data_IF_638585063652
#
_entry.id   IF_638585063652
#
_cell.length_a   1.000
_cell.length_b   1.000
_cell.length_c   1.000
_cell.angle_alpha   90.00
_cell.angle_beta   90.00
_cell.angle_gamma   90.00
#
_symmetry.space_group_name_H-M   'P 1'
#
loop_
_entity.id
_entity.type
_entity.pdbx_description
1 polymer ?
#
# COMPACT_ATOMS: atom_id res chain seq x y z
N UNK A 1 11.88 10.25 -0.36
CA UNK A 1 11.29 9.23 -0.37
C UNK A 1 11.26 8.79 -1.34
N UNK A 2 10.80 7.27 -1.93
CA UNK A 2 10.74 6.44 -3.13
C UNK A 2 9.23 6.61 -3.86
N UNK A 3 8.47 6.93 -4.64
CA UNK A 3 7.85 6.48 -5.70
C UNK A 3 7.17 5.12 -5.46
N UNK A 4 6.26 4.87 -4.74
CA UNK A 4 6.22 3.57 -5.16
C UNK A 4 4.58 3.19 -6.24
N UNK A 5 4.69 4.51 -6.87
CA UNK A 5 3.55 4.07 -8.51
C UNK A 5 3.92 5.24 -8.93
N UNK A 6 3.50 5.33 -9.85
CA UNK A 6 3.50 6.58 -10.73
C UNK A 6 2.67 8.06 -10.45
N UNK A 7 3.15 9.13 -10.41
CA UNK A 7 2.24 9.96 -10.40
C UNK A 7 3.28 11.47 -10.39
N UNK A 8 2.15 12.44 -10.92
CA UNK A 8 2.83 13.63 -11.25
C UNK A 8 2.71 14.92 -10.50
N UNK A 9 3.81 15.55 -10.24
CA UNK A 9 3.91 16.34 -8.98
C UNK A 9 4.91 17.59 -9.34
N UNK A 10 4.78 18.68 -8.46
CA UNK A 10 5.52 19.76 -8.91
C UNK A 10 6.19 19.92 -7.75
N UNK A 11 7.72 20.17 -7.97
CA UNK A 11 8.40 20.05 -7.30
C UNK A 11 8.71 21.68 -6.90
N UNK A 12 9.34 22.12 -5.82
CA UNK A 12 9.88 23.73 -5.59
C UNK A 12 8.99 24.48 -6.50
N UNK A 13 7.83 24.34 -6.03
CA UNK A 13 6.94 25.64 -7.31
C UNK A 13 7.47 25.71 -8.37
N UNK A 14 7.90 24.90 -9.30
CA UNK A 14 8.36 25.06 -10.68
C UNK A 14 6.50 24.98 -11.13
N UNK A 15 6.42 25.28 -12.32
CA UNK A 15 5.08 25.66 -13.22
C UNK A 15 4.25 24.86 -13.90
N UNK A 16 5.43 23.70 -14.01
CA UNK A 16 5.19 22.34 -14.69
C UNK A 16 5.41 21.11 -13.97
N UNK A 17 4.23 20.29 -14.21
CA UNK A 17 4.09 18.82 -13.44
C UNK A 17 5.78 17.64 -13.64
N UNK A 18 5.95 17.18 -13.21
CA UNK A 18 6.86 16.35 -13.21
C UNK A 18 6.58 15.02 -13.19
N UNK A 19 6.37 14.00 -14.15
CA UNK A 19 6.20 12.63 -13.82
C UNK A 19 7.25 12.24 -12.99
N UNK A 20 6.67 11.22 -11.72
CA UNK A 20 7.87 10.53 -10.98
C UNK A 20 7.62 9.10 -10.62
N UNK A 21 8.44 8.32 -11.97
CA UNK A 21 8.11 6.82 -12.39
C UNK A 21 8.14 6.02 -10.83
N UNK A 22 7.52 4.87 -10.36
CA UNK A 22 8.42 3.88 -9.31
C UNK A 22 9.66 3.63 -9.50
N UNK A 23 10.44 3.84 -8.05
CA UNK A 23 11.39 3.89 -7.69
C UNK A 23 12.02 5.54 -7.43
N UNK A 24 11.45 6.20 -8.33
CA UNK A 24 12.46 7.74 -8.17
C UNK A 24 12.16 8.63 -6.94
N UNK A 25 13.08 9.06 -6.96
CA UNK A 25 13.08 9.91 -5.74
C UNK A 25 12.82 11.08 -5.45
N UNK A 26 11.49 11.24 -5.00
CA UNK A 26 10.07 11.93 -4.41
C UNK A 26 10.93 12.87 -3.22
N UNK A 27 10.87 14.62 -3.72
CA UNK A 27 10.91 15.58 -3.09
C UNK A 27 10.22 15.93 -1.77
N UNK A 28 10.94 16.24 -0.34
CA UNK A 28 10.17 16.58 0.65
C UNK A 28 8.29 17.03 0.80
N UNK A 29 8.52 17.99 -0.34
CA UNK A 29 7.17 18.69 -0.82
C UNK A 29 5.89 18.06 -1.03
N UNK A 30 6.35 16.64 -2.03
CA UNK A 30 5.98 15.63 -2.56
C UNK A 30 5.92 14.01 -2.10
N UNK A 31 6.29 14.40 -0.86
CA UNK A 31 6.16 12.77 0.05
C UNK A 31 4.75 12.95 -0.08
N UNK A 32 3.56 13.61 1.01
CA UNK A 32 2.04 13.84 0.72
C UNK A 32 2.13 13.56 -0.38
N UNK A 33 1.77 13.66 -1.75
CA UNK A 33 1.08 13.23 -2.89
C UNK A 33 2.05 11.94 -3.02
N UNK A 34 3.18 11.70 -3.09
CA UNK A 34 3.47 10.21 -3.28
C UNK A 34 2.92 9.25 -2.79
N UNK A 35 2.48 9.77 -0.97
CA UNK A 35 2.10 8.72 -0.38
C UNK A 35 0.78 8.33 -0.23
N UNK A 36 -0.39 9.90 -1.00
CA UNK A 36 -1.58 9.74 -1.10
C UNK A 36 -1.57 8.49 -2.36
N UNK A 37 -0.72 8.42 -3.52
CA UNK A 37 -0.81 7.99 -4.79
C UNK A 37 -0.01 6.45 -4.28
N UNK A 38 1.03 6.23 -3.86
CA UNK A 38 1.71 4.95 -3.19
C UNK A 38 0.88 4.52 -2.44
N UNK A 39 -0.09 4.99 -1.66
CA UNK A 39 -0.87 4.32 -0.34
C UNK A 39 0.52 4.25 0.50
N UNK A 40 0.28 4.93 2.23
CA UNK A 40 1.52 4.11 2.36
C UNK A 40 1.62 2.89 2.04
N UNK A 41 3.38 2.65 2.50
CA UNK A 41 4.00 0.95 2.00
C UNK A 41 2.31 0.12 3.35
N UNK A 42 1.81 1.30 4.24
CA UNK A 42 0.74 -0.09 4.83
C UNK A 42 -0.15 -0.61 4.04
N UNK A 43 0.11 -1.49 3.45
CA UNK A 43 -1.25 -2.59 2.52
C UNK A 43 -2.34 -2.20 2.92
N UNK A 44 -3.38 -1.49 2.40
CA UNK A 44 -4.70 -1.54 2.59
C UNK A 44 -4.84 -3.40 2.60
N UNK A 45 -6.00 -3.75 3.39
CA UNK A 45 -6.15 -4.81 3.11
C UNK A 45 -6.25 -6.21 2.50
N UNK A 46 -6.23 -5.34 0.91
CA UNK A 46 -6.53 -5.99 -0.33
C UNK A 46 -5.11 -6.30 -1.14
N UNK A 47 -3.93 -5.71 -0.24
CA UNK A 47 -2.27 -6.27 -0.45
C UNK A 47 -1.99 -7.03 0.19
N UNK A 48 -2.11 -6.84 1.27
CA UNK A 48 -1.87 -8.15 2.33
C UNK A 48 -1.38 -9.89 1.59
N UNK A 49 -0.32 -10.10 1.66
CA UNK A 49 0.16 -11.40 1.28
C UNK A 49 -0.89 -12.37 1.85
N UNK A 50 -1.07 -13.46 1.13
CA UNK A 50 -1.62 -14.84 1.70
C UNK A 50 -0.76 -15.08 3.02
N UNK A 51 0.24 -15.08 3.34
CA UNK A 51 1.14 -14.96 4.36
C UNK A 51 0.67 -13.79 5.17
N UNK A 52 0.65 -12.80 5.05
CA UNK A 52 0.15 -11.32 6.15
C UNK A 52 -0.72 -11.93 6.33
N UNK A 53 -1.79 -12.31 5.57
CA UNK A 53 -3.22 -12.33 5.89
C UNK A 53 -3.62 -13.65 6.95
N UNK A 54 -2.80 -14.60 6.52
CA UNK A 54 -2.53 -15.73 7.69
C UNK A 54 -2.01 -15.29 9.00
N UNK A 55 -1.03 -14.42 9.14
CA UNK A 55 -0.33 -14.02 10.54
C UNK A 55 -1.09 -13.28 10.89
N UNK A 56 -2.14 -12.35 10.45
CA UNK A 56 -2.68 -11.72 11.32
C UNK A 56 -4.23 -12.11 11.87
N UNK A 57 -4.79 -13.20 10.77
CA UNK A 57 -5.65 -14.81 11.01
C UNK A 57 -5.11 -14.93 12.80
N UNK A 58 -3.84 -15.67 12.69
CA UNK A 58 -3.37 -16.25 13.51
C UNK A 58 -2.58 -15.41 14.91
N UNK A 59 -2.74 -13.94 14.80
CA UNK A 59 -2.72 -13.50 15.67
C UNK A 59 -3.91 -12.84 16.61
N UNK A 60 -5.00 -12.97 15.68
CA UNK A 60 -6.72 -12.61 15.99
C UNK A 60 -7.17 -14.15 16.69
N UNK A 61 -6.53 -15.18 16.90
CA UNK A 61 -6.81 -16.67 17.30
C UNK A 61 -7.91 -16.57 16.39
N UNK A 62 -8.16 -16.86 14.92
CA UNK A 62 -8.99 -17.22 14.09
C UNK A 62 -8.73 -18.06 13.09
N UNK A 63 -9.61 -18.82 13.70
CA UNK A 63 -9.56 -20.64 13.00
C UNK A 63 -9.66 -20.78 11.14
N UNK A 64 -8.80 -20.66 10.27
CA UNK A 64 -8.69 -20.59 8.92
C UNK A 64 -8.61 -21.56 8.65
N UNK A 65 -9.01 -22.22 7.45
CA UNK A 65 -9.36 -23.88 6.30
C UNK A 65 -8.17 -23.19 5.69
N UNK A 66 -7.22 -24.44 5.80
CA UNK A 66 -5.68 -24.85 4.57
C UNK A 66 -7.02 -25.32 3.84
N UNK A 67 -6.21 -24.06 2.51
CA UNK A 67 -7.41 -24.08 1.34
C UNK A 67 -7.79 -23.05 0.52
N UNK A 68 -8.39 -21.69 1.73
CA UNK A 68 -9.08 -20.95 1.72
C UNK A 68 -8.20 -19.82 0.05
N UNK A 69 -9.28 -19.43 -0.19
CA UNK A 69 -8.77 -18.19 -1.50
C UNK A 69 -8.16 -17.24 -0.72
N UNK A 70 -6.92 -16.03 -1.35
CA UNK A 70 -6.58 -14.83 -0.79
C UNK A 70 -7.75 -14.07 -0.38
N UNK A 71 -9.24 -14.00 -1.14
CA UNK A 71 -10.11 -13.27 -1.04
C UNK A 71 -11.48 -13.60 0.34
N UNK A 72 -10.94 -15.08 0.49
CA UNK A 72 -11.81 -15.64 1.83
C UNK A 72 -10.83 -15.73 3.15
N UNK A 73 -9.60 -15.70 2.85
CA UNK A 73 -8.76 -15.57 4.28
C UNK A 73 -9.23 -13.67 4.59
N UNK A 74 -9.19 -12.69 3.34
CA UNK A 74 -9.16 -11.81 3.91
C UNK A 74 -10.40 -11.42 4.16
N UNK A 75 -11.73 -11.63 3.70
CA UNK A 75 -13.20 -11.78 4.38
C UNK A 75 -13.31 -11.72 5.25
N UNK A 76 -11.89 -12.42 6.46
CA UNK A 76 -12.27 -13.34 7.89
C UNK A 76 -10.99 -12.13 8.95
N UNK A 77 -10.56 -11.36 8.30
CA UNK A 77 -9.99 -10.68 8.73
C UNK A 77 -11.15 -9.34 9.14
N UNK A 78 -11.45 -9.14 10.22
CA UNK A 78 -12.68 -7.88 10.51
C UNK A 78 -11.87 -6.71 10.22
N UNK A 79 -12.38 -5.89 9.39
CA UNK A 79 -12.65 -4.78 8.77
C UNK A 79 -13.20 -3.63 9.61
N UNK A 80 -12.22 -2.91 9.63
CA UNK A 80 -12.18 -1.68 10.68
C UNK A 80 -12.44 -0.53 10.15
#
# INVERSE_FOLDING_TARGET
>A
MKAIKEFQGVPNGEIYPVTYAPGDDVPPELHSTARYFGGDADSGPADLTVAEIKAKLDELKIDHKSGMSKAELLALLPKA
#
